data_IF_437645574323
#
_entry.id   IF_437645574323
#
_cell.length_a   1.000
_cell.length_b   1.000
_cell.length_c   1.000
_cell.angle_alpha   90.00
_cell.angle_beta   90.00
_cell.angle_gamma   90.00
#
_symmetry.space_group_name_H-M   'P 1'
#
loop_
_entity.id
_entity.type
_entity.pdbx_description
1 polymer ?
#
# COMPACT_ATOMS: atom_id res chain seq x y z
N UNK A 1 -14.20 -18.33 -1.34
CA UNK A 1 -15.21 -16.83 -1.25
C UNK A 1 -16.25 -16.85 -2.31
N UNK A 2 -17.66 -16.52 -1.76
CA UNK A 2 -18.59 -15.93 -2.71
C UNK A 2 -18.87 -14.57 -3.09
N UNK A 3 -18.74 -14.00 -1.96
CA UNK A 3 -19.20 -12.54 -1.27
C UNK A 3 -18.40 -11.52 -2.36
N UNK A 4 -19.09 -10.27 -2.72
CA UNK A 4 -17.65 -9.66 -3.46
C UNK A 4 -17.62 -8.53 -1.97
N UNK A 5 -16.43 -7.90 -1.69
CA UNK A 5 -16.36 -6.85 -1.06
C UNK A 5 -15.76 -5.17 -0.96
N UNK A 6 -16.65 -4.37 -1.32
CA UNK A 6 -16.05 -3.40 -1.22
C UNK A 6 -15.75 -2.27 -0.03
N UNK A 7 -15.00 -1.46 -0.04
CA UNK A 7 -14.75 -0.50 0.99
C UNK A 7 -13.94 0.81 0.77
N UNK A 8 -12.98 0.87 1.52
CA UNK A 8 -12.56 2.33 1.85
C UNK A 8 -11.43 2.06 2.77
N UNK A 9 -10.33 2.63 2.58
CA UNK A 9 -9.18 2.52 3.80
C UNK A 9 -8.31 3.55 3.27
N UNK A 10 -8.41 4.52 5.08
CA UNK A 10 -8.10 5.84 5.36
C UNK A 10 -6.67 5.52 6.01
N UNK A 11 -5.42 6.33 5.08
CA UNK A 11 -4.08 6.73 5.87
C UNK A 11 -3.98 7.74 6.00
N UNK A 12 -3.97 8.16 7.67
CA UNK A 12 -3.26 9.14 7.62
C UNK A 12 -1.65 9.72 7.38
N UNK A 13 -1.05 11.11 7.28
CA UNK A 13 0.47 11.00 7.61
C UNK A 13 0.71 12.50 7.92
N UNK A 14 1.38 12.39 8.93
CA UNK A 14 1.38 13.67 9.93
C UNK A 14 2.93 14.13 9.68
N UNK A 15 3.70 15.39 9.42
CA UNK A 15 4.91 15.79 9.12
C UNK A 15 5.87 14.39 8.85
N UNK A 16 5.05 13.82 7.79
CA UNK A 16 5.70 12.23 6.63
C UNK A 16 5.15 12.58 5.45
N UNK A 17 5.97 11.53 4.64
CA UNK A 17 5.60 11.61 3.24
C UNK A 17 4.91 10.37 2.81
N UNK A 18 4.03 10.17 2.53
CA UNK A 18 3.20 9.15 2.33
C UNK A 18 3.87 8.49 0.81
N UNK A 19 3.26 9.34 0.15
CA UNK A 19 3.98 9.28 -1.79
C UNK A 19 4.82 10.11 -2.25
N UNK A 20 5.59 10.46 -2.22
CA UNK A 20 6.45 10.92 -3.06
C UNK A 20 6.65 11.18 -4.57
N UNK A 21 6.90 11.94 -5.11
CA UNK A 21 6.98 11.98 -6.73
C UNK A 21 8.37 11.85 -7.08
N UNK A 22 9.29 12.21 -7.72
CA UNK A 22 10.60 11.92 -8.64
C UNK A 22 11.35 13.42 -7.72
N UNK A 23 10.79 14.24 -7.12
CA UNK A 23 11.57 15.33 -6.82
C UNK A 23 11.19 15.27 -5.54
N UNK A 24 10.71 14.49 -4.52
CA UNK A 24 10.45 14.09 -3.30
C UNK A 24 9.15 14.77 -2.28
N UNK A 25 7.96 15.77 -3.69
CA UNK A 25 7.23 16.43 -2.79
C UNK A 25 5.91 15.23 -2.88
N UNK A 26 5.11 15.27 -2.14
CA UNK A 26 3.75 14.64 -1.76
C UNK A 26 3.12 14.44 -3.25
N UNK A 27 2.86 13.79 -4.31
CA UNK A 27 2.51 13.29 -5.25
C UNK A 27 1.18 13.87 -5.28
N UNK A 28 1.22 14.54 -6.61
CA UNK A 28 -0.23 15.54 -7.25
C UNK A 28 -0.97 14.60 -8.77
N UNK A 29 -2.34 15.31 -8.94
CA UNK A 29 -2.81 15.29 -10.36
C UNK A 29 -2.24 16.37 -10.95
N UNK A 30 -2.30 16.64 -12.42
CA UNK A 30 -2.23 17.65 -13.06
C UNK A 30 -3.09 18.52 -12.30
N UNK A 31 -4.44 18.39 -11.72
CA UNK A 31 -5.20 19.61 -11.34
C UNK A 31 -4.75 20.08 -9.36
N UNK A 32 -3.66 19.53 -9.14
CA UNK A 32 -2.95 19.56 -7.95
C UNK A 32 -3.84 19.09 -6.88
N UNK A 33 -4.57 18.11 -6.97
CA UNK A 33 -4.75 17.25 -6.15
C UNK A 33 -3.78 16.24 -5.31
N UNK A 34 -3.54 15.90 -4.24
CA UNK A 34 -2.82 15.27 -3.63
C UNK A 34 -3.48 13.81 -3.62
N UNK A 35 -2.50 13.13 -3.76
CA UNK A 35 -3.33 11.77 -3.81
C UNK A 35 -1.85 10.48 -3.96
N UNK A 36 -2.04 9.36 -2.74
CA UNK A 36 -1.30 7.98 -2.88
C UNK A 36 -2.00 6.98 -3.68
N UNK A 37 -0.71 6.94 -4.71
CA UNK A 37 -0.91 5.40 -5.08
C UNK A 37 -1.36 4.00 -4.61
N UNK A 38 -2.15 3.17 -5.49
CA UNK A 38 -2.04 1.76 -4.81
C UNK A 38 -0.90 1.03 -4.89
N UNK A 39 0.17 1.32 -5.94
CA UNK A 39 1.13 1.09 -5.37
C UNK A 39 2.40 1.51 -3.57
N UNK A 40 1.60 2.57 -3.41
CA UNK A 40 2.41 3.10 -1.82
C UNK A 40 1.69 2.25 -1.02
N UNK A 41 0.30 2.14 -1.32
CA UNK A 41 -0.42 1.54 0.05
C UNK A 41 0.18 -0.15 -0.12
N UNK A 42 -0.23 -0.86 -1.61
CA UNK A 42 0.55 -2.26 -1.11
C UNK A 42 1.42 -2.63 -1.17
N UNK A 43 2.59 -1.85 -1.06
CA UNK A 43 4.22 -1.63 -0.45
C UNK A 43 4.17 -2.42 0.87
N UNK A 44 3.50 -2.13 1.84
CA UNK A 44 3.63 -2.10 3.15
C UNK A 44 3.30 -2.96 3.50
N UNK A 45 1.68 -3.84 2.95
CA UNK A 45 1.41 -4.38 3.09
C UNK A 45 2.39 -6.01 2.67
N UNK A 46 2.85 -5.81 1.19
CA UNK A 46 4.00 -7.41 0.72
C UNK A 46 4.56 -7.14 1.76
N UNK A 47 5.39 -5.91 2.31
CA UNK A 47 6.53 -5.74 3.34
C UNK A 47 6.21 -6.74 5.08
N UNK A 48 4.86 -6.76 5.09
CA UNK A 48 4.41 -7.12 6.32
C UNK A 48 4.49 -8.61 5.86
N UNK A 49 3.38 -8.81 4.97
CA UNK A 49 3.54 -10.20 4.67
C UNK A 49 5.14 -11.09 4.25
N UNK A 50 5.78 -10.62 4.04
CA UNK A 50 7.36 -11.07 3.78
C UNK A 50 8.00 -11.05 4.89
N UNK A 51 7.83 -10.76 6.03
CA UNK A 51 8.65 -10.27 7.37
C UNK A 51 8.01 -11.38 8.16
N UNK A 52 6.41 -11.73 7.56
CA UNK A 52 5.77 -13.07 8.63
C UNK A 52 5.98 -14.17 7.57
N UNK A 53 6.93 -14.25 6.64
CA UNK A 53 7.48 -15.36 6.19
C UNK A 53 6.24 -15.70 5.31
N UNK A 54 5.83 -15.05 4.52
CA UNK A 54 4.60 -15.29 3.57
C UNK A 54 5.62 -15.40 1.67
N UNK A 55 5.09 -16.08 0.69
CA UNK A 55 5.63 -15.89 -0.07
C UNK A 55 4.86 -14.49 -1.05
N UNK A 56 6.03 -13.58 -1.24
CA UNK A 56 5.85 -12.72 -2.12
C UNK A 56 6.90 -12.10 -2.94
N UNK A 57 6.28 -11.94 -4.41
CA UNK A 57 7.25 -11.97 -5.45
C UNK A 57 7.27 -10.75 -6.30
N UNK A 58 6.24 -9.70 -5.92
CA UNK A 58 6.75 -8.27 -6.45
C UNK A 58 6.49 -7.44 -5.18
N UNK A 59 8.06 -7.86 -4.40
CA UNK A 59 9.19 -6.96 -3.70
C UNK A 59 10.46 -6.88 -4.04
N UNK A 60 10.89 -5.50 -3.54
CA UNK A 60 12.06 -5.67 -4.02
C UNK A 60 13.21 -6.15 -2.86
N UNK A 61 14.13 -7.52 -3.46
CA UNK A 61 15.03 -7.94 -2.90
C UNK A 61 16.24 -8.25 -3.35
N UNK A 62 17.62 -8.06 -2.19
CA UNK A 62 18.63 -7.49 -2.49
C UNK A 62 19.19 -9.33 -2.81
N UNK A 63 20.75 -9.47 -3.31
CA UNK A 63 21.50 -10.45 -3.38
C UNK A 63 22.87 -9.74 -3.31
N UNK A 64 23.83 -10.48 -3.15
CA UNK A 64 25.30 -10.38 -3.37
C UNK A 64 25.43 -11.11 -4.53
N UNK A 65 26.30 -10.60 -5.81
CA UNK A 65 26.97 -11.06 -6.66
C UNK A 65 28.20 -11.01 -7.23
N UNK A 66 28.96 -11.66 -7.51
CA UNK A 66 30.11 -11.78 -7.99
C UNK A 66 30.45 -10.99 -9.60
N UNK A 67 31.22 -9.78 -9.38
CA UNK A 67 31.05 -9.01 -10.69
C UNK A 67 32.28 -9.71 -11.43
N UNK A 68 32.12 -8.95 -12.69
CA UNK A 68 33.33 -9.41 -13.97
C UNK A 68 34.93 -9.27 -13.74
N UNK A 69 35.01 -8.71 -12.51
CA UNK A 69 36.43 -8.53 -11.90
C UNK A 69 37.05 -9.29 -10.43
N UNK A 70 35.51 -10.52 -10.14
CA UNK A 70 36.08 -11.26 -9.08
C UNK A 70 35.25 -10.14 -7.84
N UNK A 71 34.71 -8.90 -7.73
CA UNK A 71 34.36 -7.18 -6.83
C UNK A 71 32.81 -8.29 -6.08
N UNK A 72 32.78 -8.25 -5.05
CA UNK A 72 31.10 -8.57 -4.59
C UNK A 72 30.53 -7.43 -5.03
N UNK A 73 29.62 -7.56 -5.73
CA UNK A 73 28.24 -6.20 -6.04
C UNK A 73 26.95 -6.33 -5.21
N UNK A 74 26.41 -5.39 -4.78
CA UNK A 74 24.88 -5.45 -3.99
C UNK A 74 24.04 -5.03 -4.94
N UNK A 75 23.34 -6.07 -5.70
CA UNK A 75 22.25 -6.20 -5.96
C UNK A 75 20.69 -6.33 -6.11
N UNK A 76 19.87 -5.78 -6.86
CA UNK A 76 18.34 -5.97 -6.99
C UNK A 76 18.23 -7.50 -7.74
N UNK A 77 17.42 -8.70 -6.88
CA UNK A 77 17.04 -9.66 -7.64
C UNK A 77 15.94 -9.19 -9.17
N UNK A 78 16.49 -10.09 -10.21
CA UNK A 78 15.48 -9.72 -11.34
C UNK A 78 14.11 -10.28 -10.87
N UNK A 79 13.34 -10.47 -11.76
CA UNK A 79 11.67 -10.92 -11.23
C UNK A 79 12.02 -12.36 -11.32
N UNK A 80 12.68 -13.29 -12.41
CA UNK A 80 13.38 -14.25 -12.50
C UNK A 80 13.73 -14.92 -11.31
N UNK A 81 14.98 -13.99 -11.03
CA UNK A 81 15.60 -14.38 -9.64
C UNK A 81 14.83 -14.60 -8.25
N UNK A 82 14.29 -13.35 -8.49
CA UNK A 82 13.30 -13.75 -7.26
C UNK A 82 11.90 -14.98 -7.34
N UNK A 83 11.49 -15.06 -8.36
CA UNK A 83 10.79 -16.36 -8.14
C UNK A 83 11.70 -18.12 -8.24
N UNK A 84 12.62 -17.44 -8.52
CA UNK A 84 13.44 -19.30 -8.52
C UNK A 84 14.02 -19.28 -7.30
N UNK A 85 14.19 -18.01 -6.37
CA UNK A 85 14.63 -18.18 -4.70
C UNK A 85 13.73 -18.38 -3.70
N UNK A 86 12.44 -17.91 -4.31
CA UNK A 86 11.07 -18.38 -3.63
C UNK A 86 10.58 -20.00 -3.82
N UNK A 87 10.91 -20.15 -4.62
CA UNK A 87 10.49 -21.44 -5.09
C UNK A 87 11.81 -21.85 -5.60
N UNK A 88 12.42 -22.58 -4.74
CA UNK A 88 13.82 -23.14 -4.65
C UNK A 88 13.56 -24.79 -5.50
N UNK A 89 14.70 -24.91 -6.17
CA UNK A 89 14.67 -26.07 -7.07
C UNK A 89 14.01 -25.72 -8.38
N UNK A 90 13.24 -24.43 -8.84
CA UNK A 90 13.06 -24.19 -9.86
C UNK A 90 14.17 -23.45 -10.63
N UNK A 91 13.85 -23.93 -11.84
CA UNK A 91 15.16 -23.38 -13.05
C UNK A 91 14.03 -22.91 -14.43
N UNK A 92 13.46 -21.65 -14.26
CA UNK A 92 12.37 -21.28 -15.30
C UNK A 92 13.11 -21.52 -16.93
N UNK A 93 14.82 -21.76 -17.32
CA UNK A 93 14.82 -21.79 -18.36
C UNK A 93 14.82 -23.54 -18.87
N UNK A 94 14.78 -24.29 -17.80
CA UNK A 94 14.87 -25.51 -18.03
C UNK A 94 13.42 -26.30 -17.65
N UNK A 95 12.89 -25.73 -16.99
CA UNK A 95 11.56 -26.12 -16.34
C UNK A 95 10.35 -25.05 -17.47
N UNK A 96 9.75 -25.65 -18.49
CA UNK A 96 8.39 -24.99 -19.21
C UNK A 96 7.19 -25.35 -18.61
N UNK A 97 6.96 -26.13 -17.81
CA UNK A 97 5.31 -26.22 -17.56
C UNK A 97 4.86 -24.98 -16.72
N UNK A 98 4.02 -23.98 -17.97
CA UNK A 98 3.49 -22.86 -17.67
C UNK A 98 2.06 -23.29 -16.25
N UNK A 99 2.12 -24.63 -16.15
CA UNK A 99 1.04 -24.95 -15.30
C UNK A 99 1.44 -25.13 -13.85
N UNK A 100 2.59 -25.49 -13.79
CA UNK A 100 3.45 -25.10 -12.59
C UNK A 100 3.80 -23.97 -12.20
N UNK A 101 4.40 -23.05 -13.14
CA UNK A 101 4.54 -21.86 -12.96
C UNK A 101 3.50 -20.91 -12.45
N UNK A 102 2.04 -21.21 -13.00
CA UNK A 102 1.09 -20.56 -12.85
C UNK A 102 0.55 -20.93 -11.09
N UNK A 103 0.77 -22.20 -10.79
CA UNK A 103 0.39 -22.46 -9.84
C UNK A 103 0.92 -22.24 -8.59
N UNK A 104 2.80 -22.18 -8.57
CA UNK A 104 3.59 -21.27 -7.82
C UNK A 104 2.93 -19.93 -7.43
N UNK A 105 2.74 -19.07 -8.87
CA UNK A 105 2.50 -17.83 -8.91
C UNK A 105 1.31 -17.71 -7.66
N UNK A 106 0.23 -18.40 -8.07
CA UNK A 106 -1.29 -18.21 -6.99
C UNK A 106 -0.73 -18.96 -5.76
N UNK A 107 0.41 -20.05 -5.13
CA UNK A 107 0.40 -19.67 -3.83
C UNK A 107 0.97 -18.24 -3.28
N UNK A 108 1.56 -17.39 -3.78
CA UNK A 108 2.28 -16.20 -3.25
C UNK A 108 1.33 -15.33 -3.12
N UNK A 109 1.37 -15.49 -2.02
CA UNK A 109 0.24 -14.18 -1.28
C UNK A 109 -0.15 -12.66 -1.79
N UNK A 110 1.00 -12.26 -2.52
CA UNK A 110 0.70 -10.82 -3.02
C UNK A 110 0.32 -10.91 -4.44
N UNK A 111 0.82 -12.03 -5.22
CA UNK A 111 -0.67 -12.53 -6.33
C UNK A 111 -1.46 -12.93 -6.44
N UNK A 112 -2.05 -13.60 -5.34
CA UNK A 112 -3.27 -14.30 -4.65
C UNK A 112 -3.95 -13.36 -4.18
N UNK A 113 -3.77 -12.01 -4.12
CA UNK A 113 -4.11 -10.44 -3.76
C UNK A 113 -4.49 -9.60 -5.27
N UNK A 114 -3.20 -9.75 -5.60
CA UNK A 114 -2.93 -8.00 -6.44
C UNK A 114 -2.95 -8.67 -7.77
N UNK A 115 -2.77 -9.97 -8.34
CA UNK A 115 -2.19 -10.17 -9.76
C UNK A 115 -0.93 -10.09 -10.00
N UNK A 116 -0.65 -10.58 -10.92
CA UNK A 116 0.82 -10.39 -11.60
C UNK A 116 0.56 -10.26 -13.29
N UNK A 117 1.67 -9.73 -13.43
CA UNK A 117 2.09 -9.49 -14.86
C UNK A 117 3.66 -10.16 -14.73
N UNK A 118 3.98 -11.26 -15.44
CA UNK A 118 4.51 -12.17 -15.03
C UNK A 118 5.20 -12.68 -16.53
N UNK A 119 6.28 -11.82 -17.50
CA UNK A 119 6.49 -11.69 -18.13
C UNK A 119 8.20 -12.72 -18.71
N UNK A 120 8.49 -13.95 -17.77
CA UNK A 120 9.90 -14.41 -17.82
C UNK A 120 10.25 -16.02 -18.71
N UNK A 121 11.39 -15.79 -19.50
CA UNK A 121 10.99 -17.14 -20.01
C UNK A 121 11.17 -18.16 -21.12
N UNK A 122 9.78 -17.18 -21.67
CA UNK A 122 9.19 -17.56 -22.52
C UNK A 122 7.64 -17.64 -22.19
N UNK A 123 7.35 -17.44 -20.18
CA UNK A 123 5.69 -17.39 -19.99
C UNK A 123 5.67 -16.02 -20.15
N UNK A 124 4.65 -16.18 -20.72
CA UNK A 124 3.81 -14.61 -20.57
C UNK A 124 2.31 -14.43 -19.71
N UNK A 125 2.45 -14.65 -18.66
CA UNK A 125 1.15 -14.74 -17.59
C UNK A 125 0.75 -13.54 -17.28
N UNK A 126 -0.46 -13.17 -17.73
CA UNK A 126 -1.50 -12.05 -16.53
C UNK A 126 -2.52 -12.42 -15.88
N UNK A 127 -2.65 -11.93 -14.34
CA UNK A 127 -3.81 -12.38 -13.68
C UNK A 127 -4.01 -11.12 -13.03
N UNK A 128 -5.42 -11.05 -13.18
CA UNK A 128 -5.84 -10.13 -12.61
C UNK A 128 -6.32 -10.09 -11.00
N UNK A 129 -5.68 -9.41 -10.62
CA UNK A 129 -6.00 -9.96 -9.17
C UNK A 129 -7.47 -9.68 -8.31
N UNK A 130 -7.84 -10.36 -7.67
CA UNK A 130 -8.94 -10.26 -6.70
C UNK A 130 -9.51 -9.23 -5.73
N UNK A 131 -7.93 -8.78 -5.49
CA UNK A 131 -7.95 -7.37 -4.77
C UNK A 131 -7.53 -6.36 -5.96
N UNK A 132 -8.75 -5.21 -6.03
CA UNK A 132 -8.28 -3.93 -6.47
C UNK A 132 -8.21 -2.76 -5.91
N UNK A 133 -7.11 -2.10 -5.49
CA UNK A 133 -7.28 -0.76 -4.50
C UNK A 133 -6.82 0.58 -5.63
N UNK A 134 -7.66 1.56 -5.71
CA UNK A 134 -7.90 2.46 -6.24
C UNK A 134 -6.43 3.94 -6.02
N UNK A 135 -6.46 5.09 -6.33
CA UNK A 135 -5.83 5.84 -5.93
C UNK A 135 -6.80 6.22 -4.74
N UNK A 136 -5.78 6.72 -3.65
CA UNK A 136 -6.17 7.07 -2.58
C UNK A 136 -6.12 9.05 -2.89
N UNK A 137 -7.42 9.52 -2.85
CA UNK A 137 -7.56 10.76 -2.76
C UNK A 137 -6.97 11.64 -1.21
N UNK A 138 -6.26 12.86 -1.15
CA UNK A 138 -6.61 13.18 -0.17
C UNK A 138 -7.41 13.98 0.32
N UNK A 139 -8.32 14.18 1.38
CA UNK A 139 -9.60 14.64 1.38
C UNK A 139 -9.56 16.09 2.77
N UNK A 140 -8.12 16.34 3.19
CA UNK A 140 -7.66 17.51 4.48
C UNK A 140 -7.26 18.17 3.31
N UNK A 141 -8.42 19.89 3.39
CA UNK A 141 -8.39 20.98 2.63
C UNK A 141 -6.93 21.84 2.63
N UNK A 142 -6.57 21.68 3.91
CA UNK A 142 -5.54 22.36 4.46
C UNK A 142 -3.77 21.56 4.62
N UNK A 143 -3.85 20.79 3.71
CA UNK A 143 -2.75 19.91 3.33
C UNK A 143 -1.59 20.98 2.39
N UNK A 144 -0.44 20.76 3.34
CA UNK A 144 0.96 21.65 2.21
C UNK A 144 1.79 20.99 2.45
N UNK A 145 3.04 20.60 1.86
CA UNK A 145 4.45 19.91 2.01
C UNK A 145 4.94 21.37 2.92
N UNK A 146 5.88 21.05 3.36
CA UNK A 146 6.92 21.58 4.14
C UNK A 146 8.18 20.85 3.61
N UNK A 147 9.10 21.86 3.63
CA UNK A 147 10.50 21.46 3.36
C UNK A 147 11.59 21.92 4.60
N UNK A 148 12.41 21.05 4.66
CA UNK A 148 13.31 20.44 5.85
C UNK A 148 14.52 20.75 5.18
N UNK A 149 15.30 21.71 5.66
CA UNK A 149 16.75 21.49 5.43
C UNK A 149 17.32 20.73 6.44
N UNK A 150 18.44 19.89 5.55
CA UNK A 150 19.12 18.68 6.84
C UNK A 150 20.99 19.14 5.99
N UNK A 151 21.41 19.39 7.05
CA UNK A 151 23.02 19.12 7.28
C UNK A 151 23.65 17.96 7.61
N UNK A 152 24.46 17.30 6.51
CA UNK A 152 25.31 16.58 6.60
C UNK A 152 26.74 16.42 7.44
N UNK A 153 26.34 15.97 8.49
CA UNK A 153 27.97 15.57 9.19
C UNK A 153 28.95 15.83 8.16
N UNK A 154 29.43 14.82 7.12
CA UNK A 154 29.80 14.80 6.21
C UNK A 154 30.77 15.49 5.64
N UNK A 155 32.14 15.90 5.40
CA UNK A 155 32.40 16.85 4.03
C UNK A 155 32.23 16.45 2.91
N UNK A 156 31.76 17.09 1.51
CA UNK A 156 31.74 16.63 0.63
C UNK A 156 33.54 16.47 -0.04
N UNK A 157 34.05 15.32 -0.21
CA UNK A 157 34.91 15.49 -1.11
C UNK A 157 35.04 15.72 -2.34
N UNK A 158 33.90 16.32 -3.31
CA UNK A 158 34.36 16.83 -4.21
C UNK A 158 34.64 18.89 -4.13
N UNK A 159 34.30 19.05 -2.93
CA UNK A 159 34.75 20.74 -2.84
C UNK A 159 36.27 20.90 -2.64
N UNK A 160 36.37 20.63 -3.34
CA UNK A 160 38.39 21.03 -3.76
C UNK A 160 38.36 22.29 -4.11
N UNK A 161 38.80 22.89 -3.21
CA UNK A 161 39.59 24.41 -3.74
C UNK A 161 39.20 25.62 -4.29
N UNK A 162 38.53 26.50 -3.62
CA UNK A 162 39.24 27.46 -4.55
C UNK A 162 39.63 28.68 -3.36
N UNK A 163 40.63 29.59 -2.89
CA UNK A 163 41.51 30.52 -2.42
C UNK A 163 41.16 30.43 -0.81
N UNK A 164 42.26 30.48 -0.46
CA UNK A 164 42.90 30.97 1.20
C UNK A 164 42.30 32.63 1.42
N UNK A 165 41.10 32.28 1.79
CA UNK A 165 41.40 33.37 3.11
C UNK A 165 39.76 33.46 3.25
N UNK A 166 39.19 33.54 4.35
CA UNK A 166 37.88 33.12 5.15
C UNK A 166 38.01 31.99 6.32
N UNK A 167 38.37 31.94 7.32
CA UNK A 167 38.51 30.97 8.04
C UNK A 167 37.28 30.28 8.95
N UNK A 168 36.40 31.68 8.86
CA UNK A 168 34.63 31.35 9.62
C UNK A 168 34.06 30.92 8.88
N UNK A 169 33.96 31.18 7.58
CA UNK A 169 32.61 30.96 6.35
C UNK A 169 33.20 29.44 6.31
N UNK A 170 33.99 29.15 6.54
CA UNK A 170 34.70 27.61 5.88
C UNK A 170 33.96 26.14 6.95
N UNK A 171 33.73 26.16 8.09
CA UNK A 171 32.57 25.14 8.52
C UNK A 171 31.01 25.46 8.40
N UNK A 172 30.51 26.45 7.21
CA UNK A 172 29.07 26.13 6.63
C UNK A 172 29.35 25.85 5.75
N UNK A 173 30.18 26.15 4.57
CA UNK A 173 30.38 25.20 2.98
C UNK A 173 30.98 23.88 3.40
N UNK A 174 31.38 23.38 4.31
CA UNK A 174 31.85 22.03 4.32
C UNK A 174 30.65 20.79 4.52
N UNK A 175 29.39 21.27 5.06
CA UNK A 175 28.38 20.30 4.66
C UNK A 175 27.39 19.97 3.65
N UNK A 176 27.07 18.81 3.25
CA UNK A 176 26.05 18.67 1.92
C UNK A 176 25.15 18.87 2.65
N UNK A 177 23.94 19.34 2.31
CA UNK A 177 22.55 20.33 2.20
C UNK A 177 21.65 18.97 1.89
N UNK A 178 21.46 18.54 2.40
CA UNK A 178 20.06 18.09 2.30
C UNK A 178 18.34 18.34 2.15
N UNK A 179 17.47 18.07 1.40
CA UNK A 179 16.29 18.64 1.87
C UNK A 179 15.50 17.39 1.69
N UNK A 180 14.45 17.73 2.92
CA UNK A 180 13.60 16.43 3.54
C UNK A 180 12.14 17.18 3.33
N UNK A 181 11.28 16.63 2.30
CA UNK A 181 10.07 17.23 2.07
C UNK A 181 8.98 16.22 2.79
N UNK A 182 7.87 16.46 3.72
CA UNK A 182 6.70 16.20 4.04
C UNK A 182 5.54 16.62 4.06
N UNK A 183 4.54 16.17 4.21
CA UNK A 183 2.92 16.78 4.30
C UNK A 183 2.99 17.21 5.62
N UNK A 184 3.17 18.34 6.45
CA UNK A 184 1.94 19.00 7.43
C UNK A 184 1.14 17.97 7.84
N UNK A 185 -0.32 17.47 7.21
CA UNK A 185 -1.08 16.31 7.52
C UNK A 185 -1.50 16.58 6.30
N UNK A 186 -1.73 14.83 5.78
CA UNK A 186 -3.10 14.47 4.84
C UNK A 186 -3.30 13.33 5.18
N UNK A 187 -5.06 12.95 5.07
CA UNK A 187 -5.95 11.64 5.20
C UNK A 187 -6.25 11.32 3.62
N UNK A 188 -5.69 10.64 3.41
CA UNK A 188 -5.89 9.65 2.26
C UNK A 188 -6.91 8.20 2.03
N UNK A 189 -7.75 8.89 1.25
CA UNK A 189 -8.89 7.75 1.80
C UNK A 189 -8.65 6.46 -0.12
N UNK A 190 -8.66 5.59 0.19
CA UNK A 190 -8.61 4.45 -1.24
C UNK A 190 -9.11 4.01 -1.18
N UNK A 191 -10.51 3.47 -2.54
CA UNK A 191 -11.25 2.36 -2.68
C UNK A 191 -10.83 1.11 -2.85
N UNK A 192 -11.66 0.70 -2.84
CA UNK A 192 -11.25 -1.09 -2.50
C UNK A 192 -12.14 -1.87 -2.91
N UNK A 193 -12.04 -2.81 -3.92
CA UNK A 193 -13.09 -3.66 -4.33
C UNK A 193 -12.40 -4.91 -4.21
N UNK A 194 -12.96 -6.01 -3.57
CA UNK A 194 -12.56 -7.27 -3.97
C UNK A 194 -13.64 -8.77 -4.49
N UNK A 195 -12.92 -9.38 -5.60
CA UNK A 195 -13.90 -10.13 -6.82
C UNK A 195 -13.36 -10.96 -6.89
N UNK A 196 -13.98 -12.28 -5.93
CA UNK A 196 -13.20 -13.48 -5.75
C UNK A 196 -13.78 -13.95 -7.19
N UNK A 197 -14.63 -14.28 -8.26
CA UNK A 197 -15.06 -14.30 -9.07
C UNK A 197 -13.80 -13.97 -10.34
N UNK A 198 -12.61 -13.40 -10.10
CA UNK A 198 -11.69 -12.73 -10.98
C UNK A 198 -10.82 -14.53 -10.81
N UNK A 199 -11.21 -15.44 -10.47
CA UNK A 199 -10.45 -16.86 -10.51
C UNK A 199 -11.14 -17.98 -10.96
N UNK A 200 -12.44 -17.60 -11.09
CA UNK A 200 -12.92 -19.03 -11.25
C UNK A 200 -12.44 -19.98 -12.90
N UNK A 201 -12.02 -18.81 -13.69
CA UNK A 201 -11.21 -19.60 -14.92
C UNK A 201 -10.10 -20.70 -14.68
N UNK A 202 -9.87 -20.08 -13.43
CA UNK A 202 -8.06 -20.73 -13.11
C UNK A 202 -8.19 -21.62 -11.85
N UNK A 203 -9.37 -21.80 -11.39
CA UNK A 203 -9.90 -22.59 -10.55
C UNK A 203 -10.12 -24.01 -11.64
N UNK A 204 -10.86 -23.42 -12.70
CA UNK A 204 -11.29 -24.97 -13.86
C UNK A 204 -10.33 -25.39 -14.41
N UNK A 205 -8.80 -24.21 -14.38
CA UNK A 205 -7.84 -24.89 -14.94
C UNK A 205 -6.73 -25.59 -13.97
N UNK A 206 -7.23 -25.68 -12.01
CA UNK A 206 -7.01 -26.56 -11.10
C UNK A 206 -5.52 -26.57 -11.03
N UNK A 207 -5.38 -24.64 -11.18
CA UNK A 207 -3.89 -24.30 -10.72
C UNK A 207 -4.27 -23.37 -9.43
N UNK A 208 -5.40 -22.97 -9.16
CA UNK A 208 -5.24 -22.07 -7.42
C UNK A 208 -7.07 -22.78 -7.08
N UNK A 209 -7.70 -22.95 -5.95
CA UNK A 209 -8.73 -22.92 -5.03
C UNK A 209 -9.75 -21.87 -5.42
N UNK A 210 -9.23 -20.73 -6.08
CA UNK A 210 -9.64 -19.22 -6.46
C UNK A 210 -8.95 -18.72 -4.98
N UNK A 211 -10.25 -17.24 -4.61
CA UNK A 211 -9.72 -16.46 -3.73
C UNK A 211 -10.82 -17.15 -2.32
N UNK A 212 -9.99 -17.21 -1.09
CA UNK A 212 -10.54 -17.80 0.13
C UNK A 212 -11.43 -17.32 0.66
N UNK A 213 -11.45 -17.44 1.85
CA UNK A 213 -11.95 -16.49 2.72
C UNK A 213 -10.58 -16.21 3.79
N UNK A 214 -10.02 -17.11 3.95
CA UNK A 214 -8.55 -16.89 4.53
C UNK A 214 -7.48 -15.81 3.83
N UNK A 215 -7.72 -16.21 2.51
CA UNK A 215 -6.87 -15.31 1.67
C UNK A 215 -7.57 -13.50 2.09
N UNK A 216 -9.05 -13.17 2.33
CA UNK A 216 -10.00 -12.13 2.60
C UNK A 216 -9.24 -11.86 4.36
N UNK A 217 -9.45 -12.81 4.73
CA UNK A 217 -9.07 -12.24 6.19
C UNK A 217 -7.52 -11.87 6.69
N UNK A 218 -6.86 -12.48 5.89
CA UNK A 218 -4.97 -11.89 5.64
C UNK A 218 -4.56 -10.39 4.97
N UNK A 219 -5.75 -10.61 4.33
CA UNK A 219 -5.62 -8.97 3.43
C UNK A 219 -6.24 -7.77 4.29
N UNK A 220 -7.76 -7.74 5.24
CA UNK A 220 -8.20 -7.14 5.68
C UNK A 220 -7.41 -6.53 7.17
N UNK A 221 -6.94 -7.99 7.47
CA UNK A 221 -6.02 -7.86 8.61
C UNK A 221 -4.40 -6.84 7.99
N UNK A 222 -3.96 -7.17 7.21
CA UNK A 222 -2.61 -5.83 6.74
C UNK A 222 -3.05 -4.58 6.05
N UNK A 223 -4.08 -4.82 5.64
CA UNK A 223 -4.90 -3.51 4.74
C UNK A 223 -5.43 -2.75 6.23
N UNK A 224 -5.16 -2.85 7.86
CA UNK A 224 -5.73 -2.10 8.58
C UNK A 224 -4.30 -1.67 9.44
N UNK A 225 -3.32 -2.33 8.65
CA UNK A 225 -1.92 -1.71 9.72
C UNK A 225 -0.77 -1.80 9.53
N UNK A 226 -0.51 -2.50 8.39
CA UNK A 226 0.49 -1.93 7.54
C UNK A 226 1.54 -0.91 7.44
N UNK A 227 0.62 0.17 7.21
CA UNK A 227 0.69 1.24 7.69
C UNK A 227 1.62 1.81 8.45
N UNK A 228 0.74 1.47 9.41
CA UNK A 228 1.45 2.04 10.89
C UNK A 228 2.49 1.24 11.30
N UNK A 229 2.84 0.23 10.80
CA UNK A 229 4.23 -0.83 10.92
C UNK A 229 5.14 -0.74 10.22
N UNK A 230 5.17 0.22 9.20
CA UNK A 230 5.63 0.39 8.34
C UNK A 230 6.91 1.40 8.08
N UNK A 231 7.84 1.01 9.39
CA UNK A 231 8.79 2.53 9.99
C UNK A 231 10.02 2.81 8.92
N UNK A 232 9.65 3.77 8.68
CA UNK A 232 10.96 4.29 7.73
C UNK A 232 10.99 5.56 7.96
N UNK A 233 12.04 6.76 7.38
CA UNK A 233 12.30 8.05 8.11
C UNK A 233 11.01 8.80 7.12
N UNK A 234 10.83 8.12 6.07
CA UNK A 234 9.70 9.09 5.43
C UNK A 234 8.42 8.82 6.12
N UNK A 235 8.34 7.55 6.67
CA UNK A 235 6.91 6.51 6.95
C UNK A 235 6.60 7.32 8.37
N UNK A 236 7.45 7.32 9.45
CA UNK A 236 7.06 7.41 10.77
C UNK A 236 6.02 8.98 10.64
N UNK A 237 4.95 8.71 11.31
CA UNK A 237 4.12 9.81 11.61
C UNK A 237 2.54 9.27 10.11
N UNK A 238 2.70 8.11 9.17
CA UNK A 238 1.94 7.69 8.25
C UNK A 238 1.11 6.39 9.35
N UNK A 239 -0.05 6.73 9.34
CA UNK A 239 -1.13 5.40 10.11
C UNK A 239 -2.16 5.20 9.00
N UNK A 240 -2.73 3.72 9.55
CA UNK A 240 -3.90 3.74 8.88
C UNK A 240 -4.80 3.82 10.18
N UNK A 241 -5.26 4.73 9.94
CA UNK A 241 -6.71 5.42 10.28
C UNK A 241 -8.23 5.41 10.47
N UNK A 242 -8.62 4.31 9.05
CA UNK A 242 -9.92 4.11 8.95
C UNK A 242 -9.64 3.12 8.28
N UNK A 243 -10.59 2.34 8.52
CA UNK A 243 -11.44 1.10 6.98
C UNK A 243 -12.66 0.59 7.02
N UNK A 244 -13.63 1.26 6.21
CA UNK A 244 -14.70 0.00 5.72
C UNK A 244 -14.81 -0.76 5.06
N UNK A 245 -15.53 -2.16 5.31
CA UNK A 245 -15.49 -3.03 4.10
C UNK A 245 -17.18 -3.43 4.25
N UNK A 246 -17.64 -3.51 3.25
CA UNK A 246 -19.26 -4.21 3.07
C UNK A 246 -19.12 -5.28 2.39
N UNK A 247 -19.31 -6.05 3.01
CA UNK A 247 -19.44 -7.47 1.99
C UNK A 247 -21.55 -7.51 1.77
N UNK A 248 -21.10 -8.20 0.29
CA UNK A 248 -22.30 -8.18 -0.38
C UNK A 248 -22.32 -9.47 -1.18
N UNK A 249 -24.15 -9.53 -1.49
CA UNK A 249 -23.80 -10.77 -2.75
C UNK A 249 -22.75 -10.61 -3.93
N UNK A 250 -22.40 -11.81 -4.31
CA UNK A 250 -22.03 -11.87 -5.39
C UNK A 250 -22.74 -10.41 -6.97
N UNK A 251 -23.59 -10.90 -6.86
CA UNK A 251 -24.21 -9.69 -7.84
C UNK A 251 -24.46 -8.65 -7.95
N UNK A 252 -24.46 -8.11 -6.69
CA UNK A 252 -24.24 -6.48 -6.37
C UNK A 252 -23.17 -6.06 -6.58
N UNK A 253 -23.25 -4.82 -7.50
CA UNK A 253 -22.57 -3.74 -7.64
C UNK A 253 -22.42 -2.72 -7.05
N UNK A 254 -21.15 -2.34 -6.41
CA UNK A 254 -21.65 -0.53 -5.53
C UNK A 254 -20.86 0.43 -6.06
N UNK A 255 -21.01 1.40 -6.20
CA UNK A 255 -20.06 2.78 -7.05
C UNK A 255 -18.53 2.67 -6.18
N UNK A 256 -17.91 3.61 -6.57
CA UNK A 256 -16.32 3.69 -5.79
C UNK A 256 -17.32 5.01 -4.04
N UNK A 257 -17.24 3.65 -3.05
CA UNK A 257 -17.63 4.20 -1.39
C UNK A 257 -16.58 5.16 -1.35
N UNK A 258 -15.04 5.69 -1.59
CA UNK A 258 -14.36 7.04 -1.26
C UNK A 258 -14.85 8.14 -1.42
N UNK A 259 -15.77 8.10 -2.72
CA UNK A 259 -16.55 9.46 -3.18
C UNK A 259 -17.71 9.93 -2.16
N UNK A 260 -17.69 8.97 -0.77
CA UNK A 260 -19.44 9.17 -0.05
C UNK A 260 -18.28 9.72 1.80
N UNK A 261 -16.86 9.47 1.51
CA UNK A 261 -16.44 9.80 2.78
C UNK A 261 -15.64 11.24 2.88
N UNK A 262 -16.23 11.80 3.64
CA UNK A 262 -15.16 13.03 4.40
C UNK A 262 -14.50 13.05 5.07
N UNK A 263 -13.72 13.89 5.28
CA UNK A 263 -12.44 14.13 6.31
C UNK A 263 -12.81 16.07 6.73
N UNK A 264 -12.99 16.38 7.70
CA UNK A 264 -12.93 17.36 8.43
C UNK A 264 -12.17 17.27 9.62
N UNK A 265 -11.16 18.98 9.97
CA UNK A 265 -10.70 18.76 11.43
C UNK A 265 -11.34 19.42 12.14
N UNK A 266 -12.06 18.65 13.46
CA UNK A 266 -12.55 20.01 14.38
C UNK A 266 -11.66 19.96 15.47
N UNK A 267 -11.30 20.75 16.02
CA UNK A 267 -10.51 21.23 16.86
C UNK A 267 -9.21 19.93 17.08
N UNK A 268 -8.87 19.32 17.82
CA UNK A 268 -7.70 18.23 17.95
C UNK A 268 -7.96 17.13 17.65
N UNK A 269 -9.13 16.84 17.13
CA UNK A 269 -9.49 15.55 16.33
C UNK A 269 -9.72 15.94 14.90
N UNK A 270 -10.11 14.77 13.87
CA UNK A 270 -10.76 14.53 12.96
C UNK A 270 -11.79 14.34 12.99
N UNK A 271 -12.71 14.15 12.05
CA UNK A 271 -14.07 13.86 11.90
C UNK A 271 -14.19 13.42 10.53
N UNK A 272 -14.44 12.01 10.37
CA UNK A 272 -14.81 11.28 9.61
C UNK A 272 -16.34 11.23 9.08
N UNK A 273 -17.03 11.85 7.86
CA UNK A 273 -18.62 11.49 7.75
C UNK A 273 -18.62 10.52 6.59
N UNK A 274 -19.43 9.75 6.67
CA UNK A 274 -19.90 8.69 6.17
C UNK A 274 -21.35 8.65 5.14
N UNK A 275 -21.74 9.42 3.90
CA UNK A 275 -22.53 9.86 3.57
C UNK A 275 -23.54 9.12 2.76
N UNK A 276 -22.73 7.33 2.82
CA UNK A 276 -23.47 6.53 1.93
C UNK A 276 -24.81 5.60 2.58
N UNK A 277 -25.43 6.51 3.63
CA UNK A 277 -26.56 5.54 4.45
C UNK A 277 -27.91 5.23 3.79
N UNK A 278 -27.88 5.99 2.84
CA UNK A 278 -28.96 5.92 1.97
C UNK A 278 -29.08 4.95 0.93
N UNK A 279 -27.42 4.76 0.43
CA UNK A 279 -27.27 3.81 -0.76
C UNK A 279 -27.42 2.03 0.36
N UNK A 280 -26.97 2.38 1.45
CA UNK A 280 -27.19 0.69 1.99
C UNK A 280 -28.34 0.84 2.11
N UNK A 281 -29.37 1.62 3.13
CA UNK A 281 -30.53 1.37 3.45
C UNK A 281 -31.34 0.55 2.06
N UNK A 282 -30.99 1.67 0.92
CA UNK A 282 -31.91 1.34 -0.53
C UNK A 282 -31.68 -0.29 -0.34
N UNK A 283 -30.17 -0.65 -0.36
CA UNK A 283 -29.55 -1.92 -0.70
C UNK A 283 -29.55 -3.41 0.13
N UNK A 284 -29.81 -3.19 1.65
CA UNK A 284 -30.01 -3.82 2.86
C UNK A 284 -30.24 -5.62 2.63
N UNK A 285 -31.33 -5.40 1.68
CA UNK A 285 -31.34 -6.62 1.37
C UNK A 285 -30.55 -7.94 0.62
N UNK A 286 -29.43 -6.84 0.12
CA UNK A 286 -27.97 -7.24 -0.71
C UNK A 286 -26.68 -7.50 -0.25
N UNK A 287 -26.78 -6.34 0.95
CA UNK A 287 -25.56 -6.36 2.00
C UNK A 287 -25.49 -6.99 3.14
N UNK A 288 -24.89 -8.05 3.22
CA UNK A 288 -24.67 -9.45 4.29
C UNK A 288 -23.88 -8.55 5.76
N UNK A 289 -22.76 -7.51 5.39
CA UNK A 289 -22.46 -7.12 6.33
C UNK A 289 -22.05 -5.65 6.10
N UNK A 290 -21.76 -4.76 7.50
CA UNK A 290 -20.91 -3.21 6.93
C UNK A 290 -19.69 -3.54 8.15
N UNK A 291 -18.63 -3.35 8.31
CA UNK A 291 -17.51 -2.76 9.43
C UNK A 291 -16.78 -1.53 9.50
N UNK A 292 -16.82 -1.01 10.24
CA UNK A 292 -16.14 0.60 10.05
C UNK A 292 -15.05 0.02 11.53
N UNK A 293 -13.83 0.18 10.77
CA UNK A 293 -13.03 0.35 12.01
C UNK A 293 -12.35 1.96 11.74
N UNK A 294 -11.89 2.71 13.08
CA UNK A 294 -11.04 3.65 12.95
C UNK A 294 -10.42 3.81 14.20
N UNK A 295 -9.45 4.68 14.50
CA UNK A 295 -9.00 5.27 15.48
C UNK A 295 -9.89 6.28 16.73
N UNK A 296 -10.19 6.00 17.19
CA UNK A 296 -10.81 6.68 18.14
C UNK A 296 -10.57 7.12 18.91
N UNK A 297 -9.35 7.42 19.60
CA UNK A 297 -8.09 8.19 19.95
C UNK A 297 -8.14 9.53 19.38
N UNK A 298 -7.74 9.88 18.46
CA UNK A 298 -8.30 10.40 17.55
C UNK A 298 -8.89 11.42 15.84
N UNK A 299 -9.69 10.25 16.33
CA UNK A 299 -10.69 10.49 15.08
C UNK A 299 -12.33 10.25 15.47
N UNK A 300 -12.83 11.12 15.05
CA UNK A 300 -14.35 10.81 15.18
C UNK A 300 -15.16 10.24 14.19
N UNK A 301 -16.02 9.82 14.53
CA UNK A 301 -17.16 9.27 13.38
C UNK A 301 -18.21 9.07 13.77
N UNK A 302 -19.34 10.24 13.13
CA UNK A 302 -20.83 9.51 13.57
C UNK A 302 -21.52 8.36 13.09
N UNK A 303 -21.89 7.65 13.89
CA UNK A 303 -22.18 6.35 13.65
C UNK A 303 -23.49 6.15 13.14
N UNK A 304 -23.71 6.71 11.92
CA UNK A 304 -25.02 6.59 11.34
C UNK A 304 -25.21 6.04 10.30
N UNK A 305 -24.62 5.20 10.04
CA UNK A 305 -24.67 3.70 9.50
C UNK A 305 -25.92 2.58 9.66
N UNK A 306 -27.01 2.55 9.34
CA UNK A 306 -27.57 1.68 9.78
C UNK A 306 -26.96 -0.18 9.58
N UNK A 307 -27.10 -0.66 10.79
CA UNK A 307 -27.03 -2.49 10.50
C UNK A 307 -25.36 -2.43 10.60
N UNK A 308 -24.33 -1.10 10.79
CA UNK A 308 -23.10 -1.40 10.92
C UNK A 308 -22.52 -1.53 12.02
N UNK A 309 -21.48 -2.46 12.15
CA UNK A 309 -20.58 -2.56 13.15
C UNK A 309 -19.49 -1.66 13.54
N UNK A 310 -18.82 -1.18 14.35
CA UNK A 310 -17.76 -0.15 14.76
C UNK A 310 -16.70 -0.52 15.33
N UNK A 311 -15.42 -0.71 15.02
CA UNK A 311 -14.50 -1.03 16.15
C UNK A 311 -13.25 -0.61 15.91
N UNK A 312 -13.04 -0.52 17.06
CA UNK A 312 -11.04 0.40 17.15
C UNK A 312 -10.33 -0.82 16.26
N UNK A 313 -9.65 0.30 15.25
CA UNK A 313 -8.41 -0.16 14.45
C UNK A 313 -7.27 -0.93 15.29
N UNK A 314 -6.84 -0.90 16.23
CA UNK A 314 -5.92 -1.16 16.87
C UNK A 314 -6.36 -2.30 17.81
N UNK A 315 -7.18 -2.48 18.51
CA UNK A 315 -7.74 -3.42 19.33
C UNK A 315 -8.37 -4.57 19.02
N UNK A 316 -8.80 -4.05 17.50
CA UNK A 316 -10.48 -4.86 16.90
C UNK A 316 -11.98 -5.35 18.13
N UNK A 317 -11.56 -4.54 19.10
CA UNK A 317 -12.69 -4.30 19.81
C UNK A 317 -13.79 -3.75 18.87
N UNK A 318 -15.34 -4.59 19.53
CA UNK A 318 -16.34 -3.70 18.68
C UNK A 318 -16.92 -2.29 20.03
N UNK A 319 -17.04 -1.06 19.67
CA UNK A 319 -16.84 0.46 20.41
C UNK A 319 -18.22 1.12 20.08
#
# INVERSE_FOLDING_TARGET
MNSRVYGVLGIVSRMSNWNADFTGYPKTTSSADTFGSDKAFKYPIKKMWSEQGEKVIYIKSMKLQEGKKGEIEFIPRSLKERYEYLFKGEDLKKDKDSKKVLTNLFSAIDVKNFGATFAEEGNNISITGAVQIGQGFNKYSDSFPEEQQILSPFRDPNNKKNNKKEEEEKEAKSSTLGTKIVSNEAHYFYPVTINPKSYDGFKELGVTEGYTKEDYKKFKEASMIAATSFSTNAKIGCENEFAMFVETYEDLYLPDLSQYVLFEKCDDKGKIEIECNNLFKDLENRIKSIEIYYNPYTTNIDKNIENAKYFNIFTKEEI
#
